data_IF_484039446145
#
_entry.id   IF_484039446145
#
_cell.length_a   1.000
_cell.length_b   1.000
_cell.length_c   1.000
_cell.angle_alpha   90.00
_cell.angle_beta   90.00
_cell.angle_gamma   90.00
#
_symmetry.space_group_name_H-M   'P 1'
#
loop_
_entity.id
_entity.type
_entity.pdbx_description
1 polymer ?
#
# COMPACT_ATOMS: atom_id res chain seq x y z
N UNK A 1 1.13 52.67 -82.20
CA UNK A 1 2.22 53.64 -81.15
C UNK A 1 1.78 54.79 -80.04
N UNK A 2 2.95 54.70 -79.16
CA UNK A 2 2.91 53.75 -78.05
C UNK A 2 2.71 54.73 -76.46
N UNK A 3 2.29 53.88 -75.65
CA UNK A 3 3.12 54.17 -74.12
C UNK A 3 2.54 52.90 -73.12
N UNK A 4 3.73 52.27 -72.78
CA UNK A 4 3.72 51.47 -71.37
C UNK A 4 2.68 51.64 -69.93
N UNK A 5 2.57 50.93 -69.59
CA UNK A 5 2.67 50.95 -67.72
C UNK A 5 3.16 49.89 -67.71
N UNK A 6 4.23 49.71 -67.01
CA UNK A 6 5.10 49.35 -65.72
C UNK A 6 4.33 48.06 -65.17
N UNK A 7 5.64 46.78 -64.74
CA UNK A 7 4.92 45.62 -64.40
C UNK A 7 4.94 45.90 -62.78
N UNK A 8 3.00 45.65 -62.11
CA UNK A 8 2.64 45.53 -60.94
C UNK A 8 2.41 44.35 -60.24
N UNK A 9 3.19 43.74 -59.72
CA UNK A 9 3.62 42.96 -58.75
C UNK A 9 2.77 41.61 -58.24
N UNK A 10 2.80 40.19 -58.41
CA UNK A 10 1.96 39.52 -58.57
C UNK A 10 1.79 39.27 -57.16
N UNK A 11 1.02 38.87 -56.30
CA UNK A 11 0.59 38.38 -55.15
C UNK A 11 1.25 37.04 -54.83
N UNK A 12 1.72 36.80 -53.74
CA UNK A 12 2.75 35.49 -53.28
C UNK A 12 2.03 34.28 -53.35
N UNK A 13 2.45 33.60 -53.46
CA UNK A 13 1.53 32.09 -53.43
C UNK A 13 0.79 31.40 -52.41
N UNK A 14 -0.14 31.38 -52.36
CA UNK A 14 -0.79 31.32 -51.14
C UNK A 14 -0.21 29.57 -50.41
N UNK A 15 0.77 29.86 -49.55
CA UNK A 15 1.46 28.55 -49.30
C UNK A 15 0.15 27.33 -48.49
N UNK A 16 -0.21 26.53 -49.19
CA UNK A 16 -1.28 25.15 -49.18
C UNK A 16 -0.33 24.74 -48.70
N UNK A 17 0.17 24.76 -46.87
CA UNK A 17 1.09 23.36 -46.11
C UNK A 17 -0.22 22.61 -46.21
N UNK A 18 -0.17 21.33 -46.28
CA UNK A 18 -1.40 20.63 -46.23
C UNK A 18 -0.89 20.18 -44.70
N UNK A 19 -1.73 20.71 -44.04
CA UNK A 19 -1.15 19.92 -42.04
C UNK A 19 -1.62 18.90 -42.22
N UNK A 20 -0.18 18.21 -42.03
CA UNK A 20 -0.36 16.45 -42.28
C UNK A 20 -1.76 16.02 -40.57
N UNK A 21 -2.42 15.53 -40.68
CA UNK A 21 -3.04 14.93 -39.68
C UNK A 21 -2.08 14.21 -38.19
N UNK A 22 -2.03 15.23 -37.58
CA UNK A 22 -1.10 15.06 -36.60
C UNK A 22 -1.84 13.26 -35.89
N UNK A 23 -1.15 12.42 -36.05
CA UNK A 23 -0.71 11.19 -35.72
C UNK A 23 -0.71 11.15 -34.03
N UNK A 24 -1.64 11.17 -32.79
CA UNK A 24 -1.36 10.89 -31.62
C UNK A 24 0.05 9.86 -32.13
N UNK A 25 1.38 10.20 -31.62
CA UNK A 25 2.12 9.20 -31.41
C UNK A 25 1.94 9.05 -30.21
N UNK A 26 1.58 8.11 -30.27
CA UNK A 26 1.14 7.08 -28.94
C UNK A 26 2.63 6.71 -28.31
N UNK A 27 2.96 7.40 -27.03
CA UNK A 27 4.15 7.11 -26.64
C UNK A 27 4.02 5.74 -25.81
N UNK A 28 3.96 4.71 -26.97
CA UNK A 28 3.80 3.36 -26.38
C UNK A 28 5.36 3.42 -25.38
N UNK A 29 4.57 3.48 -23.76
CA UNK A 29 5.38 3.41 -22.36
C UNK A 29 6.25 1.82 -22.89
N UNK A 30 6.97 1.64 -23.19
CA UNK A 30 7.65 0.26 -23.19
C UNK A 30 7.09 -0.53 -22.24
N UNK A 31 6.77 -1.25 -21.59
CA UNK A 31 6.00 -1.66 -20.30
C UNK A 31 6.73 -2.78 -20.10
N UNK A 32 7.88 -2.86 -19.24
CA UNK A 32 9.39 -3.33 -18.48
C UNK A 32 8.16 -5.34 -19.25
N UNK A 33 8.78 -5.69 -19.99
CA UNK A 33 8.35 -7.37 -20.05
C UNK A 33 9.28 -7.82 -18.85
N UNK A 34 8.87 -7.76 -17.95
CA UNK A 34 9.23 -8.77 -16.31
C UNK A 34 8.80 -10.18 -16.82
N UNK A 35 10.19 -11.12 -16.71
CA UNK A 35 9.88 -12.26 -16.95
C UNK A 35 9.24 -13.33 -15.88
N UNK A 36 8.77 -14.19 -16.12
CA UNK A 36 8.39 -14.69 -15.29
C UNK A 36 9.00 -15.55 -13.67
N UNK A 37 10.47 -14.95 -13.85
CA UNK A 37 11.13 -15.16 -12.91
C UNK A 37 10.78 -14.32 -11.89
N UNK A 38 11.39 -12.75 -12.27
CA UNK A 38 10.82 -11.69 -11.43
C UNK A 38 9.95 -11.30 -10.56
N UNK A 39 8.37 -12.07 -11.13
CA UNK A 39 7.15 -12.16 -11.09
C UNK A 39 6.83 -13.22 -9.99
N UNK A 40 7.74 -14.13 -9.50
CA UNK A 40 8.10 -15.28 -8.78
C UNK A 40 8.40 -14.58 -7.50
N UNK A 41 9.38 -13.98 -7.85
CA UNK A 41 10.52 -13.50 -6.50
C UNK A 41 9.40 -12.49 -5.88
N UNK A 42 9.40 -11.58 -6.48
CA UNK A 42 8.75 -10.53 -6.21
C UNK A 42 6.74 -10.78 -5.23
N UNK A 43 6.66 -11.82 -5.78
CA UNK A 43 5.19 -12.81 -5.50
C UNK A 43 5.31 -12.94 -4.22
N UNK A 44 6.71 -14.10 -4.05
CA UNK A 44 7.06 -14.49 -2.83
C UNK A 44 7.75 -13.50 -1.60
N UNK A 45 8.36 -12.59 -2.61
CA UNK A 45 8.45 -11.42 -1.61
C UNK A 45 6.97 -10.58 -0.81
N UNK A 46 6.33 -10.09 -1.26
CA UNK A 46 5.04 -9.67 -1.08
C UNK A 46 4.63 -10.52 -0.25
N UNK A 47 4.08 -11.88 -0.62
CA UNK A 47 3.33 -12.82 0.15
C UNK A 47 4.22 -12.98 1.98
N UNK A 48 5.41 -13.38 1.64
CA UNK A 48 6.17 -13.03 2.97
C UNK A 48 5.77 -12.11 4.20
N UNK A 49 5.79 -11.00 3.16
CA UNK A 49 5.40 -9.70 3.96
C UNK A 49 4.49 -9.77 4.81
N UNK A 50 3.13 -9.70 3.98
CA UNK A 50 1.78 -10.37 4.42
C UNK A 50 1.50 -11.07 5.79
N UNK A 51 2.18 -12.24 5.39
CA UNK A 51 2.17 -13.23 6.26
C UNK A 51 2.60 -13.06 7.42
N UNK A 52 4.15 -12.44 7.30
CA UNK A 52 4.93 -11.82 8.78
C UNK A 52 3.88 -10.56 9.23
N UNK A 53 3.36 -9.41 8.55
CA UNK A 53 2.44 -8.71 9.35
C UNK A 53 1.67 -9.78 9.91
N UNK A 54 0.73 -10.48 9.62
CA UNK A 54 -0.50 -11.51 10.02
C UNK A 54 0.15 -11.98 11.04
N UNK A 55 1.25 -12.37 11.15
CA UNK A 55 1.92 -13.33 12.51
C UNK A 55 2.73 -12.17 13.60
N UNK A 56 2.81 -10.97 13.47
CA UNK A 56 3.53 -9.99 14.53
C UNK A 56 2.84 -9.98 15.77
N UNK A 57 1.52 -9.65 15.26
CA UNK A 57 0.55 -9.14 16.15
C UNK A 57 0.35 -10.03 17.14
N UNK A 58 -0.20 -11.44 16.90
CA UNK A 58 -0.53 -12.61 17.89
C UNK A 58 0.74 -12.60 18.81
N UNK A 59 1.92 -12.78 18.32
CA UNK A 59 3.06 -13.29 18.87
C UNK A 59 2.82 -12.32 20.12
N UNK A 60 3.22 -10.96 20.04
CA UNK A 60 3.21 -9.89 20.83
C UNK A 60 2.09 -9.75 21.96
N UNK A 61 1.04 -10.12 21.35
CA UNK A 61 -0.26 -10.20 22.39
C UNK A 61 -0.23 -11.37 23.09
N UNK A 62 -0.01 -12.76 22.68
CA UNK A 62 0.70 -13.68 23.37
C UNK A 62 1.75 -13.77 24.80
N UNK A 63 2.95 -13.18 24.52
CA UNK A 63 4.42 -12.46 24.82
C UNK A 63 3.38 -11.78 25.82
N UNK A 64 2.68 -10.28 25.64
CA UNK A 64 2.19 -9.71 26.82
C UNK A 64 1.40 -10.63 28.09
N UNK A 65 0.25 -11.10 27.00
CA UNK A 65 -0.24 -12.24 28.30
C UNK A 65 0.49 -13.05 29.07
N UNK A 66 1.64 -13.13 29.01
CA UNK A 66 2.34 -14.18 30.15
C UNK A 66 3.54 -13.14 30.64
N UNK A 67 3.17 -11.36 30.60
CA UNK A 67 4.09 -10.70 31.57
C UNK A 67 3.89 -10.86 32.72
N UNK A 68 5.30 -11.04 33.40
CA UNK A 68 5.43 -11.49 34.70
C UNK A 68 4.94 -10.96 35.51
N UNK A 69 4.40 -9.64 35.84
CA UNK A 69 3.69 -8.68 36.26
C UNK A 69 1.86 -8.66 36.67
N UNK A 70 1.49 -8.74 35.34
CA UNK A 70 0.05 -8.49 34.88
C UNK A 70 -0.56 -10.02 34.31
N UNK A 71 -0.08 -10.64 33.69
CA UNK A 71 -0.08 -11.97 33.16
C UNK A 71 -0.51 -13.14 34.11
N UNK A 72 -0.75 -13.88 33.13
CA UNK A 72 -1.25 -15.19 33.65
C UNK A 72 -0.04 -16.41 33.60
N UNK A 73 0.23 -16.94 34.77
CA UNK A 73 1.10 -17.95 35.23
C UNK A 73 0.97 -18.92 33.83
N UNK A 74 2.29 -19.29 33.26
CA UNK A 74 2.70 -20.00 32.06
C UNK A 74 2.31 -21.26 33.20
N UNK A 75 1.00 -21.95 32.80
CA UNK A 75 0.67 -23.04 33.66
C UNK A 75 0.31 -23.85 32.47
N UNK A 76 -0.04 -25.19 31.96
CA UNK A 76 -0.14 -25.95 30.46
C UNK A 76 -1.63 -25.94 30.18
N UNK A 77 -2.70 -25.21 31.29
CA UNK A 77 -4.00 -25.16 30.97
C UNK A 77 -4.19 -24.24 30.53
N UNK A 78 -3.55 -22.75 30.87
CA UNK A 78 -3.30 -21.36 30.66
C UNK A 78 -2.79 -21.15 29.51
N UNK A 79 -1.77 -22.18 29.13
CA UNK A 79 -1.46 -22.01 27.68
C UNK A 79 -2.25 -22.36 26.46
N UNK A 80 -3.18 -24.01 26.95
CA UNK A 80 -3.89 -24.24 25.58
C UNK A 80 -4.93 -23.25 25.36
N UNK A 81 -6.00 -22.96 26.95
CA UNK A 81 -6.47 -22.26 26.94
C UNK A 81 -6.35 -20.87 26.25
N UNK A 82 -5.39 -20.26 26.09
CA UNK A 82 -4.87 -19.01 24.94
C UNK A 82 -4.59 -19.29 23.71
N UNK A 83 -3.70 -20.13 23.53
CA UNK A 83 -4.01 -20.78 22.08
C UNK A 83 -5.08 -21.08 21.41
N UNK A 84 -5.85 -21.53 22.12
CA UNK A 84 -7.08 -21.33 21.85
C UNK A 84 -8.29 -20.22 21.63
N UNK A 85 -7.93 -19.64 22.29
CA UNK A 85 -8.88 -18.49 22.12
C UNK A 85 -8.12 -17.49 21.05
N UNK A 86 -6.71 -17.64 20.92
CA UNK A 86 -6.10 -16.89 19.59
C UNK A 86 -6.24 -17.29 17.95
N UNK A 87 -6.47 -18.96 18.26
CA UNK A 87 -7.02 -19.65 17.23
C UNK A 87 -8.37 -19.21 16.78
N UNK A 88 -9.43 -19.35 17.55
CA UNK A 88 -10.91 -18.88 17.18
C UNK A 88 -11.07 -17.20 17.25
N UNK A 89 -10.45 -16.87 17.87
CA UNK A 89 -10.15 -15.01 17.47
C UNK A 89 -9.34 -14.76 16.01
N UNK A 90 -8.51 -15.52 15.13
CA UNK A 90 -8.38 -15.15 14.31
C UNK A 90 -8.88 -15.75 12.85
N UNK A 91 -9.16 -17.33 13.57
CA UNK A 91 -10.30 -17.70 12.33
C UNK A 91 -11.59 -16.44 12.39
N UNK A 92 -12.12 -16.13 13.81
CA UNK A 92 -13.26 -15.08 13.13
C UNK A 92 -12.97 -13.99 12.70
N UNK A 93 -11.98 -13.10 13.41
CA UNK A 93 -11.52 -12.02 12.03
C UNK A 93 -11.55 -12.11 10.22
N UNK A 94 -10.57 -13.58 10.63
CA UNK A 94 -10.59 -13.60 8.87
C UNK A 94 -11.88 -14.27 8.30
N UNK A 95 -12.62 -14.96 8.84
CA UNK A 95 -13.87 -15.14 8.16
C UNK A 95 -14.96 -13.98 8.39
N UNK A 96 -15.31 -13.62 9.22
CA UNK A 96 -16.14 -12.26 9.91
C UNK A 96 -15.83 -11.03 8.94
N UNK A 97 -14.50 -10.69 9.18
CA UNK A 97 -14.07 -8.91 8.96
C UNK A 97 -13.55 -9.21 7.55
N UNK A 98 -12.73 -10.21 7.06
CA UNK A 98 -12.02 -10.20 5.74
C UNK A 98 -12.96 -10.80 5.10
N UNK A 99 -13.52 -12.13 4.85
CA UNK A 99 -14.10 -12.98 3.87
C UNK A 99 -15.81 -12.24 3.55
N UNK A 100 -16.51 -11.93 5.31
CA UNK A 100 -17.56 -11.58 5.07
C UNK A 100 -17.95 -9.82 4.57
N UNK A 101 -16.98 -9.29 5.01
CA UNK A 101 -17.05 -7.67 4.81
C UNK A 101 -16.27 -7.19 3.81
N UNK A 102 -15.24 -7.49 3.83
CA UNK A 102 -13.71 -6.49 2.79
C UNK A 102 -13.86 -7.21 2.05
N UNK A 103 -13.64 -8.46 1.29
CA UNK A 103 -14.03 -8.94 0.15
C UNK A 103 -15.68 -8.90 -0.82
N UNK A 104 -16.39 -8.45 0.12
CA UNK A 104 -17.96 -7.98 -0.42
C UNK A 104 -17.86 -6.53 -0.94
N UNK A 105 -16.80 -5.73 -0.15
CA UNK A 105 -16.67 -3.73 -0.60
C UNK A 105 -15.90 -4.15 -2.20
N UNK A 106 -16.25 -4.89 -2.67
CA UNK A 106 -15.24 -4.72 -3.98
C UNK A 106 -15.79 -3.64 -5.01
N UNK A 107 -14.92 -2.64 -5.77
CA UNK A 107 -14.96 -1.73 -6.41
C UNK A 107 -15.06 -2.58 -8.22
N UNK A 108 -15.84 -2.85 -8.59
CA UNK A 108 -15.75 -3.41 -9.86
C UNK A 108 -14.49 -4.41 -10.15
N UNK A 109 -14.32 -5.69 -9.17
CA UNK A 109 -13.10 -6.27 -8.86
C UNK A 109 -11.50 -5.21 -8.59
N UNK A 110 -11.27 -4.44 -8.36
CA UNK A 110 -10.65 -3.30 -7.81
C UNK A 110 -11.05 -3.76 -6.23
N UNK A 111 -9.95 -4.13 -5.53
CA UNK A 111 -10.13 -4.66 -4.32
C UNK A 111 -8.73 -3.14 -3.06
N UNK A 112 -9.10 -3.02 -2.41
CA UNK A 112 -8.44 -2.17 -1.39
C UNK A 112 -9.13 -1.09 -1.04
N UNK A 113 -8.00 -0.21 -0.01
CA UNK A 113 -8.66 1.34 0.43
C UNK A 113 -8.44 2.23 -0.56
N UNK A 114 -7.54 1.70 -1.86
CA UNK A 114 -7.67 3.01 -3.02
C UNK A 114 -8.55 2.86 -3.64
N UNK A 115 -9.50 1.72 -4.16
CA UNK A 115 -10.52 1.68 -4.70
C UNK A 115 -11.55 2.31 -3.83
N UNK A 116 -11.99 1.99 -2.80
CA UNK A 116 -12.76 2.98 -2.00
C UNK A 116 -12.50 4.24 -2.22
N UNK A 117 -11.21 4.62 -1.70
CA UNK A 117 -11.35 6.02 -2.27
C UNK A 117 -11.84 6.96 -3.53
N UNK A 118 -11.47 5.70 -4.67
CA UNK A 118 -12.42 6.04 -5.62
C UNK A 118 -13.60 5.91 -6.21
N UNK A 119 -14.50 4.93 -5.00
CA UNK A 119 -15.99 5.26 -5.31
C UNK A 119 -16.56 6.42 -4.83
N UNK A 120 -15.89 6.54 -3.48
CA UNK A 120 -16.49 8.01 -2.85
C UNK A 120 -16.11 8.99 -3.13
N UNK A 121 -15.57 9.25 -4.45
CA UNK A 121 -15.82 10.94 -4.69
C UNK A 121 -16.46 9.91 -6.14
N UNK A 122 -17.63 10.55 -6.22
CA UNK A 122 -18.56 10.59 -7.16
C UNK A 122 -17.84 11.50 -8.71
N UNK A 123 -17.97 10.85 -9.71
CA UNK A 123 -17.02 11.49 -10.79
C UNK A 123 -18.70 12.32 -11.44
N UNK A 124 -19.72 12.16 -10.74
CA UNK A 124 -20.88 13.14 -11.40
C UNK A 124 -22.02 13.15 -10.31
N UNK A 125 -22.17 14.32 -9.88
CA UNK A 125 -23.06 14.85 -9.20
C UNK A 125 -23.17 16.37 -8.31
N UNK A 126 -24.09 17.00 -8.32
CA UNK A 126 -24.20 18.47 -8.70
C UNK A 126 -23.80 19.03 -7.43
N UNK A 127 -23.35 20.61 -6.91
CA UNK A 127 -22.40 21.10 -6.92
C UNK A 127 -22.16 21.64 -5.43
N UNK A 128 -23.38 21.43 -4.51
CA UNK A 128 -23.79 22.06 -2.93
C UNK A 128 -23.59 21.30 -1.43
N UNK A 129 -24.73 20.30 -1.86
CA UNK A 129 -24.46 19.13 -0.04
C UNK A 129 -23.37 17.92 -0.57
N UNK A 130 -23.00 17.88 -1.75
CA UNK A 130 -22.30 16.60 -2.25
C UNK A 130 -19.90 17.24 -1.82
N UNK A 131 -19.90 18.24 -2.02
CA UNK A 131 -18.81 18.51 -1.53
C UNK A 131 -18.18 18.05 0.33
N UNK A 132 -19.42 18.57 1.48
CA UNK A 132 -18.72 17.90 2.68
C UNK A 132 -19.02 16.69 2.46
N UNK A 133 -19.59 16.03 1.76
CA UNK A 133 -19.54 14.24 2.13
C UNK A 133 -18.64 13.71 0.90
N UNK A 134 -17.89 14.52 -0.21
CA UNK A 134 -17.12 14.17 -0.37
C UNK A 134 -15.68 14.31 -0.11
N UNK A 135 -15.61 15.60 0.91
CA UNK A 135 -15.19 15.94 1.60
C UNK A 135 -14.48 14.99 2.84
N UNK A 136 -15.48 14.51 3.77
CA UNK A 136 -15.33 13.37 4.46
C UNK A 136 -15.13 11.67 4.14
N UNK A 137 -15.33 12.04 3.40
CA UNK A 137 -14.86 10.40 2.26
C UNK A 137 -13.57 10.67 1.88
N UNK A 138 -13.00 12.06 1.56
CA UNK A 138 -11.45 12.00 0.63
C UNK A 138 -10.83 12.13 2.25
N UNK A 139 -11.40 12.46 3.07
CA UNK A 139 -10.67 12.37 4.43
C UNK A 139 -10.87 11.45 5.36
N UNK A 140 -11.03 10.57 5.21
CA UNK A 140 -11.49 8.97 5.77
C UNK A 140 -10.38 8.09 4.41
N UNK A 141 -10.28 8.50 3.28
CA UNK A 141 -9.70 7.44 2.85
C UNK A 141 -7.97 8.05 2.78
N UNK A 142 -7.69 9.47 2.84
CA UNK A 142 -6.41 10.19 2.91
C UNK A 142 -5.96 9.18 4.77
N UNK A 143 -6.34 9.56 5.39
CA UNK A 143 -6.82 8.70 6.44
C UNK A 143 -6.54 7.07 6.85
N UNK A 144 -7.32 6.85 5.84
CA UNK A 144 -6.95 5.00 5.97
C UNK A 144 -5.64 4.58 5.08
N UNK A 145 -5.21 5.33 3.89
CA UNK A 145 -3.87 5.37 3.47
C UNK A 145 -2.64 5.66 4.28
N UNK A 146 -2.91 6.69 5.30
CA UNK A 146 -2.31 7.27 6.17
C UNK A 146 -1.59 6.00 7.19
N UNK A 147 -2.94 5.21 7.39
CA UNK A 147 -2.87 4.32 8.51
C UNK A 147 -2.07 3.07 7.90
N UNK A 148 -2.50 2.58 6.76
CA UNK A 148 -1.81 1.72 5.71
C UNK A 148 -0.28 2.10 5.41
N UNK A 149 0.14 3.22 5.36
CA UNK A 149 1.15 3.69 5.05
C UNK A 149 2.30 3.26 6.39
N UNK A 150 1.42 4.29 7.46
CA UNK A 150 2.45 4.05 8.88
C UNK A 150 2.43 2.17 9.42
N UNK A 151 1.50 1.91 9.02
CA UNK A 151 1.43 -0.12 8.96
C UNK A 151 2.87 -0.68 7.89
N UNK A 152 3.13 -0.22 7.29
CA UNK A 152 3.91 -0.61 6.37
C UNK A 152 5.51 -0.36 6.77
N UNK A 153 5.26 0.86 7.68
CA UNK A 153 6.81 1.67 8.19
C UNK A 153 6.97 0.51 9.86
N UNK A 154 5.80 0.63 10.73
CA UNK A 154 5.74 -0.24 11.76
C UNK A 154 6.36 -1.83 11.91
N UNK A 155 5.43 -3.00 10.77
CA UNK A 155 6.17 -3.90 10.58
C UNK A 155 7.48 -4.33 10.37
N UNK A 156 8.26 -3.88 9.51
CA UNK A 156 9.85 -3.85 9.81
C UNK A 156 10.21 -3.39 11.02
N UNK A 157 9.79 -2.33 11.50
CA UNK A 157 10.59 -1.71 12.64
C UNK A 157 10.57 -3.14 13.73
N UNK A 158 8.82 -3.70 14.22
CA UNK A 158 8.78 -4.02 15.35
C UNK A 158 9.55 -5.52 14.81
N UNK A 159 9.58 -5.71 13.72
CA UNK A 159 9.99 -7.25 13.88
C UNK A 159 11.98 -7.23 13.76
N UNK A 160 12.17 -6.30 13.48
CA UNK A 160 13.38 -6.46 13.78
C UNK A 160 14.00 -5.87 15.16
N UNK A 161 13.75 -5.28 15.96
CA UNK A 161 13.51 -4.90 17.42
C UNK A 161 12.94 -6.19 18.19
N UNK A 162 12.09 -7.22 17.44
CA UNK A 162 11.34 -8.52 17.86
C UNK A 162 12.68 -9.63 17.39
N UNK A 163 13.68 -9.70 16.91
CA UNK A 163 14.53 -10.12 16.58
C UNK A 163 15.59 -10.25 17.09
N UNK A 164 16.38 -8.90 17.16
CA UNK A 164 17.06 -8.62 18.17
C UNK A 164 17.45 -8.62 20.18
N UNK A 165 16.07 -8.34 20.18
CA UNK A 165 15.01 -8.44 21.29
C UNK A 165 15.33 -10.20 21.79
N UNK A 166 15.07 -10.58 20.62
CA UNK A 166 15.66 -12.42 21.03
C UNK A 166 16.55 -12.73 20.97
N UNK A 167 17.91 -11.96 20.86
CA UNK A 167 19.45 -12.61 20.71
C UNK A 167 19.57 -11.96 21.98
N UNK A 168 19.25 -10.86 22.65
CA UNK A 168 19.33 -10.42 24.28
C UNK A 168 19.13 -12.09 25.26
N UNK A 169 18.21 -12.49 24.61
CA UNK A 169 17.38 -13.61 25.95
C UNK A 169 18.30 -14.32 25.83
N UNK A 170 19.24 -14.43 24.71
CA UNK A 170 20.14 -15.62 24.31
C UNK A 170 21.94 -15.42 25.16
N UNK A 171 22.28 -14.35 24.97
CA UNK A 171 23.19 -13.59 25.84
C UNK A 171 23.03 -12.09 26.26
N UNK A 172 22.68 -11.96 27.44
CA UNK A 172 22.90 -10.66 28.15
C UNK A 172 24.17 -9.49 27.72
N UNK A 173 24.97 -9.58 27.27
CA UNK A 173 25.79 -9.08 26.82
C UNK A 173 26.01 -7.94 25.49
N UNK A 174 24.52 -8.17 25.10
CA UNK A 174 24.36 -7.37 23.64
C UNK A 174 23.60 -6.49 23.82
N UNK A 175 23.03 -6.37 24.98
CA UNK A 175 21.35 -5.72 25.42
C UNK A 175 21.50 -3.80 25.34
N UNK A 176 23.14 -3.41 25.31
CA UNK A 176 23.29 -2.53 25.01
C UNK A 176 23.37 -1.89 23.45
N UNK A 177 23.32 -3.24 22.48
CA UNK A 177 23.50 -3.30 21.63
C UNK A 177 22.37 -3.40 20.46
N UNK A 178 21.78 -3.82 21.54
CA UNK A 178 20.00 -4.05 20.61
C UNK A 178 19.23 -2.66 19.73
N UNK A 179 19.40 -1.33 20.78
CA UNK A 179 19.17 -0.27 20.40
C UNK A 179 19.98 0.50 18.74
N UNK A 180 21.20 0.10 18.84
CA UNK A 180 22.13 0.96 17.47
C UNK A 180 21.95 -0.24 16.36
N UNK A 181 21.88 -1.50 16.87
CA UNK A 181 22.27 -2.57 16.11
C UNK A 181 20.81 -2.25 14.84
N UNK A 182 19.50 -2.55 15.64
CA UNK A 182 18.12 -2.49 15.26
C UNK A 182 18.12 -0.90 14.02
N UNK A 183 18.67 0.27 14.58
CA UNK A 183 18.49 1.67 13.87
C UNK A 183 19.47 1.08 12.33
N UNK A 184 20.79 0.75 12.69
CA UNK A 184 21.66 0.11 11.62
C UNK A 184 20.97 -0.67 10.40
N UNK A 185 20.27 -2.08 10.98
CA UNK A 185 19.67 -2.92 10.12
C UNK A 185 18.53 -1.86 9.71
N UNK A 186 17.67 -1.13 10.01
CA UNK A 186 16.19 -0.23 9.44
C UNK A 186 16.77 0.35 8.17
N UNK A 187 17.99 0.98 8.61
CA UNK A 187 18.93 2.00 7.66
C UNK A 187 19.41 1.72 6.71
N UNK A 188 19.55 0.13 6.55
CA UNK A 188 20.20 -0.22 5.57
C UNK A 188 19.32 -1.02 4.44
N UNK A 189 18.42 -1.17 5.06
CA UNK A 189 16.99 -2.06 4.04
C UNK A 189 16.25 -1.27 3.08
#
# INVERSE_FOLDING_TARGET
MPSEPTPEASPPPANTQAVAPFSPQTAHCDEPRLGRAPLAVLSLGALGVVYGDIGTSPLYALRECFHPVFGVKADPHNVFGLLSLFFWSLTLVVVVKYIGFVLRADNRGEGGILSLMSLAVPQAARPTKLLTKAGIAIGLGLFGSALLFAEGLITPAISVLSAIEGLEVASPAFGRLVVPLTLVILVAL
#
